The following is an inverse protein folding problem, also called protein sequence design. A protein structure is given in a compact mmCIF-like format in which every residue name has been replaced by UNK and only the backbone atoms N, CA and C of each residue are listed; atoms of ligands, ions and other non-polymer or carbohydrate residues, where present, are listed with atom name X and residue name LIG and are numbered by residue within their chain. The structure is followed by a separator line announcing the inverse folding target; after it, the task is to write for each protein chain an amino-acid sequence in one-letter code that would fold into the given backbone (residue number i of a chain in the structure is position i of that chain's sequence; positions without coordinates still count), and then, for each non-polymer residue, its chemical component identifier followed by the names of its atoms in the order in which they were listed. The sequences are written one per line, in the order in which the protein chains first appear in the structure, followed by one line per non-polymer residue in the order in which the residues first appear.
data_IF_880296103145
#
_entry.id   IF_880296103145
#
_cell.length_a   1.000
_cell.length_b   1.000
_cell.length_c   1.000
_cell.angle_alpha   90.00
_cell.angle_beta   90.00
_cell.angle_gamma   90.00
#
_symmetry.space_group_name_H-M   'P 1'
#
loop_
_entity.id
_entity.type
_entity.pdbx_description
1 polymer ?
#
# COMPACT_ATOMS: atom_id res chain seq x y z
N UNK A 1 -2.58 -25.99 8.31
CA UNK A 1 -3.00 -25.10 9.16
C UNK A 1 -2.17 -23.66 9.86
N UNK A 2 -0.96 -23.97 9.93
CA UNK A 2 -0.09 -22.98 10.69
C UNK A 2 -0.33 -21.30 10.53
N UNK A 3 -0.25 -21.37 8.71
CA UNK A 3 -0.39 -19.97 8.43
C UNK A 3 -1.31 -18.96 8.45
N UNK A 4 -2.91 -19.83 8.96
CA UNK A 4 -4.06 -18.71 8.81
C UNK A 4 -3.71 -17.65 9.97
N UNK A 5 -3.20 -18.24 11.13
CA UNK A 5 -2.96 -17.81 12.73
C UNK A 5 -2.29 -16.96 12.42
N UNK A 6 -1.83 -16.57 11.71
CA UNK A 6 -0.04 -15.94 11.53
C UNK A 6 -0.92 -14.59 10.84
N UNK A 7 -1.79 -14.81 9.98
CA UNK A 7 -2.61 -13.56 9.30
C UNK A 7 -3.24 -12.67 10.05
N UNK A 8 -3.77 -13.40 11.24
CA UNK A 8 -5.27 -12.53 12.22
C UNK A 8 -3.97 -11.77 13.21
N UNK A 9 -2.80 -12.57 13.39
CA UNK A 9 -2.27 -12.00 14.80
C UNK A 9 -1.47 -10.87 14.10
N UNK A 10 -0.79 -10.07 12.52
CA UNK A 10 -0.36 -9.51 11.91
C UNK A 10 -1.58 -8.26 12.02
N UNK A 11 -2.74 -8.91 11.52
CA UNK A 11 -3.88 -7.54 11.55
C UNK A 11 -3.74 -6.76 12.30
N UNK A 12 -4.29 -7.33 13.81
CA UNK A 12 -4.24 -6.85 15.20
C UNK A 12 -3.18 -6.16 15.36
N UNK A 13 -1.47 -6.54 15.36
CA UNK A 13 -0.47 -5.73 15.35
C UNK A 13 -0.60 -4.56 14.51
N UNK A 14 -0.89 -4.81 13.42
CA UNK A 14 -0.89 -3.81 12.53
C UNK A 14 -2.04 -2.70 12.70
N UNK A 15 -3.03 -2.83 12.76
CA UNK A 15 -3.92 -2.02 13.16
C UNK A 15 -3.31 -1.00 14.08
N UNK A 16 -2.71 -1.44 15.11
CA UNK A 16 -2.54 -0.82 16.25
C UNK A 16 -1.21 0.56 16.31
N UNK A 17 -0.48 0.13 15.51
CA UNK A 17 1.06 0.57 14.43
C UNK A 17 0.24 1.67 13.58
N UNK A 18 -0.88 1.24 13.16
CA UNK A 18 -1.40 2.34 12.20
C UNK A 18 -2.30 3.35 12.59
N UNK A 19 -2.86 2.72 13.33
CA UNK A 19 -3.76 4.01 14.00
C UNK A 19 -3.25 5.56 15.11
N UNK A 20 -1.77 4.24 15.65
CA UNK A 20 -1.10 5.28 16.25
C UNK A 20 -0.26 6.13 15.43
N UNK A 21 -0.05 5.76 14.06
CA UNK A 21 1.18 6.47 12.90
C UNK A 21 -0.22 7.91 12.57
N UNK A 22 -1.33 7.04 12.35
CA UNK A 22 -2.18 8.71 11.81
C UNK A 22 -2.21 9.06 12.64
N UNK A 23 -2.90 8.96 14.27
CA UNK A 23 -3.29 9.78 15.17
C UNK A 23 -1.90 10.82 15.68
N UNK A 24 -0.52 10.43 15.46
CA UNK A 24 0.72 10.57 15.40
C UNK A 24 0.96 12.32 14.55
N UNK A 25 0.06 12.05 13.28
CA UNK A 25 0.99 12.53 12.14
C UNK A 25 0.01 13.49 11.47
N UNK A 26 -1.35 13.18 11.28
CA UNK A 26 -2.37 13.76 10.85
C UNK A 26 -3.69 13.97 12.26
N UNK A 27 -4.30 14.71 11.42
CA UNK A 27 -5.43 15.40 12.63
C UNK A 27 -6.84 14.82 11.48
N UNK A 28 -7.66 13.37 12.21
CA UNK A 28 -8.48 12.93 11.63
C UNK A 28 -9.78 12.80 12.26
N UNK A 29 -9.71 13.82 13.15
CA UNK A 29 -11.59 14.18 13.73
C UNK A 29 -12.52 13.93 12.75
N UNK A 30 -12.64 14.60 11.93
CA UNK A 30 -13.19 14.62 10.66
C UNK A 30 -12.96 14.44 9.28
N UNK A 31 -12.12 13.31 9.17
CA UNK A 31 -11.76 12.47 8.07
C UNK A 31 -12.15 11.50 7.55
N UNK A 32 -13.15 11.06 6.53
CA UNK A 32 -13.54 9.82 6.17
C UNK A 32 -11.74 8.87 6.04
N UNK A 33 -11.56 8.17 6.68
CA UNK A 33 -10.98 7.08 6.03
C UNK A 33 -11.08 6.11 5.22
N UNK A 34 -10.18 5.59 3.95
CA UNK A 34 -10.88 5.30 2.94
C UNK A 34 -9.21 4.20 3.18
N UNK A 35 -9.73 3.41 2.39
CA UNK A 35 -8.31 1.98 1.98
C UNK A 35 -8.87 1.38 1.19
N UNK A 36 -7.84 1.89 -0.41
CA UNK A 36 -8.11 1.45 -1.51
C UNK A 36 -7.26 -0.09 -1.85
N UNK A 37 -7.23 -1.01 -2.41
CA UNK A 37 -6.52 -2.21 -3.09
C UNK A 37 -7.15 -3.37 -3.56
N UNK A 38 -6.65 -4.12 -3.80
CA UNK A 38 -7.05 -5.46 -5.07
C UNK A 38 -8.01 -6.06 -4.59
N UNK A 39 -8.55 -6.41 -3.86
CA UNK A 39 -9.78 -6.85 -3.03
C UNK A 39 -9.51 -8.05 -2.41
N UNK A 40 -8.25 -8.06 -1.56
CA UNK A 40 -7.71 -9.33 -1.10
C UNK A 40 -8.70 -9.52 -0.04
N UNK A 41 -9.14 -10.54 0.60
CA UNK A 41 -10.18 -11.06 1.84
C UNK A 41 -9.24 -10.42 3.01
N UNK A 42 -7.39 -9.91 3.11
CA UNK A 42 -7.43 -9.14 4.43
C UNK A 42 -7.16 -8.25 4.38
N UNK A 43 -7.36 -7.46 3.48
CA UNK A 43 -7.61 -5.87 3.33
C UNK A 43 -8.53 -5.57 3.44
N UNK A 44 -10.25 -6.31 2.56
CA UNK A 44 -11.16 -5.63 3.23
C UNK A 44 -11.50 -6.19 4.75
N UNK A 45 -10.84 -6.58 5.13
CA UNK A 45 -10.98 -7.48 6.60
C UNK A 45 -10.28 -6.43 8.02
N UNK A 46 -9.06 -6.03 7.10
CA UNK A 46 -8.59 -4.75 7.83
C UNK A 46 -8.79 -3.33 7.89
N UNK A 47 -9.46 -3.34 6.39
CA UNK A 47 -10.41 -2.01 6.34
C UNK A 47 -11.69 -1.78 7.28
N UNK A 48 -12.21 -2.82 7.41
CA UNK A 48 -13.52 -3.18 8.28
C UNK A 48 -12.73 -3.14 9.82
N UNK A 49 -12.08 -3.66 9.98
CA UNK A 49 -11.44 -3.58 11.77
C UNK A 49 -10.84 -1.93 11.93
N UNK A 50 -10.28 -1.23 10.78
CA UNK A 50 -9.74 0.02 11.10
C UNK A 50 -10.98 1.03 11.16
N UNK A 51 -12.46 1.07 10.56
CA UNK A 51 -13.45 1.79 10.44
C UNK A 51 -13.29 2.33 8.85
N UNK A 52 -12.40 1.84 8.33
CA UNK A 52 -12.06 2.37 6.93
C UNK A 52 -13.32 2.05 5.58
N UNK A 53 -13.82 2.77 4.42
CA UNK A 53 -14.47 2.29 3.68
C UNK A 53 -13.09 1.67 2.66
N UNK A 54 -13.43 0.83 2.37
CA UNK A 54 -13.03 -0.08 1.46
C UNK A 54 -13.08 0.62 -0.18
N UNK A 55 -12.27 0.60 -0.82
CA UNK A 55 -12.18 1.00 -2.26
C UNK A 55 -11.24 -0.11 -3.36
N UNK A 56 -12.31 -0.52 -4.35
CA UNK A 56 -11.25 -1.66 -5.44
C UNK A 56 -10.48 -0.70 -6.00
N UNK A 57 -9.83 -0.98 -6.09
CA UNK A 57 -8.30 -0.41 -7.25
C UNK A 57 -9.35 -0.79 -8.66
N UNK A 58 -8.96 0.15 -9.37
CA UNK A 58 -9.72 0.22 -10.71
C UNK A 58 -9.44 -0.14 -11.72
N UNK A 59 -7.49 0.09 -11.34
CA UNK A 59 -6.28 -0.72 -12.07
C UNK A 59 -6.89 -2.37 -12.29
N UNK A 60 -7.04 -3.07 -11.21
CA UNK A 60 -7.58 -4.71 -11.38
C UNK A 60 -8.53 -5.02 -12.43
N UNK A 61 -10.07 -4.36 -12.12
CA UNK A 61 -10.82 -4.17 -12.96
C UNK A 61 -10.27 -4.46 -14.29
N UNK A 62 -9.88 -3.07 -14.50
CA UNK A 62 -9.33 -2.82 -16.06
C UNK A 62 -8.23 -3.87 -16.56
N UNK A 63 -7.22 -4.37 -15.61
CA UNK A 63 -6.39 -4.92 -16.35
C UNK A 63 -6.74 -6.19 -16.31
N UNK A 64 -7.52 -6.91 -15.56
CA UNK A 64 -8.68 -8.26 -15.97
C UNK A 64 -9.33 -8.20 -17.34
N UNK A 65 -10.24 -7.21 -17.32
CA UNK A 65 -10.43 -6.86 -18.21
C UNK A 65 -10.24 -6.43 -20.04
N UNK A 66 -8.70 -5.99 -20.04
CA UNK A 66 -7.90 -5.99 -20.51
C UNK A 66 -7.55 -7.39 -21.84
N UNK A 67 -7.22 -8.41 -19.99
CA UNK A 67 -6.71 -9.60 -20.37
C UNK A 67 -7.80 -10.69 -21.06
N UNK A 68 -8.85 -9.97 -20.60
CA UNK A 68 -10.09 -10.88 -21.17
C UNK A 68 -10.66 -10.37 -22.98
N UNK A 69 -10.23 -8.67 -22.99
CA UNK A 69 -11.05 -8.27 -24.31
C UNK A 69 -9.61 -7.59 -24.73
N UNK A 70 -8.25 -7.86 -25.14
CA UNK A 70 -7.48 -7.34 -25.85
C UNK A 70 -7.71 -7.02 -26.88
N UNK A 71 -7.36 -5.42 -26.89
CA UNK A 71 -7.64 -4.33 -28.09
C UNK A 71 -6.28 -3.35 -28.53
N UNK A 72 -6.22 -2.96 -29.35
CA UNK A 72 -5.01 -2.07 -29.96
C UNK A 72 -5.47 -1.03 -29.45
N UNK A 73 -4.32 -0.27 -28.86
CA UNK A 73 -4.50 1.34 -28.30
C UNK A 73 -4.60 2.40 -29.04
N UNK A 74 -3.47 2.26 -30.55
CA UNK A 74 -3.21 3.08 -31.25
C UNK A 74 -4.18 3.70 -32.27
N UNK A 75 -3.91 4.98 -32.44
CA UNK A 75 -4.53 5.66 -33.61
C UNK A 75 -3.67 5.57 -34.56
N UNK A 76 -3.43 5.44 -36.18
CA UNK A 76 -3.10 5.49 -37.08
C UNK A 76 -2.81 4.26 -38.10
N UNK A 77 -3.26 4.46 -39.45
CA UNK A 77 -2.49 3.79 -41.14
C UNK A 77 -3.61 2.11 -41.25
N UNK A 78 -4.11 1.52 -40.27
CA UNK A 78 -4.59 0.19 -40.28
C UNK A 78 -6.42 0.40 -39.91
N UNK A 79 -7.22 0.10 -40.39
CA UNK A 79 -8.83 0.16 -39.93
C UNK A 79 -8.80 -0.99 -38.72
N UNK A 80 -9.66 -1.19 -37.79
CA UNK A 80 -9.95 -2.31 -36.71
C UNK A 80 -10.49 -3.26 -37.18
N UNK A 81 -10.22 -4.31 -36.82
CA UNK A 81 -11.41 -5.41 -36.89
C UNK A 81 -12.24 -5.45 -36.81
N UNK A 82 -13.54 -5.98 -37.05
CA UNK A 82 -14.86 -5.64 -36.63
C UNK A 82 -14.87 -6.94 -35.17
N UNK A 83 -14.24 -7.54 -34.68
CA UNK A 83 -13.75 -8.20 -33.39
C UNK A 83 -13.26 -6.95 -32.66
N UNK A 84 -12.19 -6.76 -33.63
CA UNK A 84 -11.37 -5.02 -32.20
C UNK A 84 -12.04 -4.33 -31.61
N UNK A 85 -12.89 -3.86 -32.46
CA UNK A 85 -14.07 -2.73 -32.70
C UNK A 85 -15.07 -2.93 -31.52
N UNK A 86 -15.47 -4.67 -31.15
CA UNK A 86 -16.48 -4.77 -30.60
C UNK A 86 -15.81 -4.99 -28.85
N UNK A 87 -14.46 -5.90 -28.90
CA UNK A 87 -13.54 -6.01 -27.27
C UNK A 87 -13.38 -4.14 -27.24
N UNK A 88 -12.90 -3.10 -28.23
CA UNK A 88 -12.66 -2.10 -27.51
C UNK A 88 -14.32 -1.54 -26.99
N UNK A 89 -15.36 -1.42 -27.71
CA UNK A 89 -16.58 -1.25 -27.26
C UNK A 89 -16.94 -1.40 -25.52
N UNK A 90 -16.81 -2.98 -25.45
CA UNK A 90 -16.89 -3.80 -24.90
C UNK A 90 -16.03 -2.57 -23.06
N UNK A 91 -14.83 -2.88 -23.87
CA UNK A 91 -13.75 -2.08 -22.57
C UNK A 91 -14.19 -0.82 -22.00
N UNK A 92 -15.13 0.28 -22.99
CA UNK A 92 -15.89 1.53 -22.70
C UNK A 92 -16.77 1.55 -22.15
N UNK A 93 -17.73 0.84 -22.55
CA UNK A 93 -19.28 0.42 -21.76
C UNK A 93 -18.68 0.05 -20.17
N UNK A 94 -17.90 -1.00 -20.20
CA UNK A 94 -17.39 -1.56 -18.62
C UNK A 94 -16.60 -0.53 -17.63
N UNK A 95 -15.85 0.50 -18.55
CA UNK A 95 -15.08 1.71 -17.69
C UNK A 95 -16.57 2.86 -17.49
N UNK A 96 -17.54 2.81 -18.24
CA UNK A 96 -18.48 3.58 -17.67
C UNK A 96 -19.11 3.01 -16.20
N UNK A 97 -19.69 1.65 -16.93
CA UNK A 97 -20.44 1.37 -15.92
C UNK A 97 -19.55 1.44 -14.44
N UNK A 98 -18.07 0.76 -14.52
CA UNK A 98 -17.34 1.15 -13.60
C UNK A 98 -16.87 2.62 -13.13
N UNK A 99 -17.07 3.38 -13.65
CA UNK A 99 -16.99 4.74 -13.26
C UNK A 99 -18.04 5.37 -12.84
N UNK A 100 -19.26 4.89 -12.82
CA UNK A 100 -20.31 4.85 -12.31
C UNK A 100 -21.01 4.26 -10.94
N UNK A 101 -20.27 3.37 -10.40
CA UNK A 101 -20.27 2.71 -9.73
C UNK A 101 -21.34 1.47 -9.63
N UNK A 102 -21.55 1.28 -10.75
CA UNK A 102 -22.55 0.15 -10.78
C UNK A 102 -21.95 -1.11 -11.29
N UNK A 103 -21.61 -2.36 -10.67
CA UNK A 103 -21.35 -3.50 -10.07
C UNK A 103 -22.37 -4.53 -10.94
N UNK A 104 -23.86 -3.79 -10.71
CA UNK A 104 -24.49 -5.16 -11.29
C UNK A 104 -25.26 -4.47 -12.49
N UNK A 105 -25.02 -3.13 -13.26
CA UNK A 105 -25.49 -3.60 -14.81
C UNK A 105 -23.91 -4.11 -15.53
N UNK A 106 -22.61 -3.94 -14.92
CA UNK A 106 -21.49 -4.45 -15.46
C UNK A 106 -21.76 -6.09 -15.20
N UNK A 107 -21.75 -6.66 -14.21
CA UNK A 107 -22.23 -8.30 -14.44
C UNK A 107 -23.47 -8.12 -15.22
N UNK A 108 -24.35 -7.36 -15.39
CA UNK A 108 -26.22 -8.24 -16.63
C UNK A 108 -24.84 -7.82 -17.95
N UNK A 109 -24.09 -6.68 -18.12
CA UNK A 109 -23.87 -6.52 -19.32
C UNK A 109 -22.72 -7.75 -20.32
N UNK A 110 -21.76 -8.49 -18.77
CA UNK A 110 -21.14 -9.30 -18.87
C UNK A 110 -22.01 -10.84 -19.20
N UNK A 111 -22.98 -10.75 -18.79
CA UNK A 111 -23.86 -11.94 -18.77
C UNK A 111 -24.80 -12.07 -20.01
N UNK A 112 -24.85 -11.41 -20.52
CA UNK A 112 -25.24 -10.83 -21.96
C UNK A 112 -24.17 -11.19 -22.82
N UNK A 113 -22.96 -10.86 -22.90
CA UNK A 113 -22.34 -11.68 -23.83
C UNK A 113 -22.25 -12.63 -23.68
N UNK A 114 -21.80 -13.76 -23.29
CA UNK A 114 -22.35 -14.92 -23.19
C UNK A 114 -23.15 -16.19 -23.36
N UNK A 115 -24.30 -15.19 -23.76
CA UNK A 115 -25.81 -15.38 -24.27
C UNK A 115 -25.09 -16.79 -25.47
N UNK A 116 -26.09 -17.70 -25.87
CA UNK A 116 -25.58 -18.77 -27.01
C UNK A 116 -26.18 -17.51 -28.53
N UNK A 117 -27.02 -16.64 -28.62
CA UNK A 117 -27.43 -15.82 -29.26
C UNK A 117 -25.86 -15.06 -29.89
N UNK A 118 -25.40 -14.43 -28.59
CA UNK A 118 -24.02 -13.32 -28.67
C UNK A 118 -22.99 -13.87 -29.00
N UNK A 119 -22.57 -15.45 -28.86
CA UNK A 119 -21.27 -16.44 -28.67
C UNK A 119 -22.20 -16.94 -30.82
N UNK A 120 -22.68 -16.77 -31.41
CA UNK A 120 -23.20 -17.09 -32.28
C UNK A 120 -23.31 -16.14 -33.50
N UNK A 121 -23.22 -15.00 -32.90
CA UNK A 121 -22.69 -13.83 -33.62
C UNK A 121 -21.47 -13.36 -33.31
N UNK A 122 -20.78 -13.61 -32.34
CA UNK A 122 -19.19 -13.15 -32.04
C UNK A 122 -18.81 -13.97 -31.42
N UNK A 123 -18.16 -15.33 -32.22
CA UNK A 123 -17.84 -16.43 -32.10
C UNK A 123 -16.78 -16.24 -31.29
N UNK A 124 -15.87 -15.81 -31.15
CA UNK A 124 -14.45 -15.19 -30.15
C UNK A 124 -14.91 -14.98 -28.93
N UNK A 125 -16.28 -15.07 -28.50
CA UNK A 125 -16.95 -14.66 -27.29
C UNK A 125 -16.70 -16.34 -26.99
N UNK A 126 -16.68 -17.38 -27.01
CA UNK A 126 -17.09 -18.76 -26.76
C UNK A 126 -15.74 -18.83 -26.02
N UNK A 127 -14.40 -18.64 -26.38
CA UNK A 127 -13.39 -19.12 -25.68
C UNK A 127 -13.29 -18.00 -24.24
N UNK A 128 -13.82 -17.06 -24.26
CA UNK A 128 -14.05 -16.35 -23.32
C UNK A 128 -14.74 -16.41 -22.40
N UNK A 129 -15.59 -17.21 -22.53
CA UNK A 129 -16.60 -17.75 -21.63
C UNK A 129 -16.46 -17.74 -19.72
N UNK A 130 -15.49 -19.04 -19.89
CA UNK A 130 -15.04 -18.83 -17.98
C UNK A 130 -14.50 -17.75 -17.47
N UNK A 131 -13.40 -17.20 -18.37
CA UNK A 131 -12.63 -16.24 -18.21
C UNK A 131 -14.04 -14.93 -17.74
N UNK A 132 -14.88 -14.29 -18.45
CA UNK A 132 -15.69 -13.74 -17.90
C UNK A 132 -16.99 -14.29 -16.66
N UNK A 133 -17.12 -15.47 -16.14
CA UNK A 133 -17.32 -15.62 -15.18
C UNK A 133 -16.65 -15.61 -14.07
N UNK A 134 -15.22 -15.90 -14.08
CA UNK A 134 -13.93 -15.66 -13.10
C UNK A 134 -14.24 -13.86 -13.11
N UNK A 135 -14.31 -12.99 -14.04
CA UNK A 135 -14.16 -11.76 -13.68
C UNK A 135 -16.06 -11.26 -13.16
N UNK A 136 -17.07 -12.39 -13.28
CA UNK A 136 -18.32 -11.38 -12.67
C UNK A 136 -18.17 -11.90 -11.33
N UNK A 137 -17.42 -13.15 -11.06
CA UNK A 137 -17.14 -13.90 -9.51
C UNK A 137 -16.44 -12.65 -8.96
N UNK A 138 -15.44 -11.76 -9.54
CA UNK A 138 -14.42 -10.89 -8.86
C UNK A 138 -15.56 -9.65 -8.61
N UNK A 139 -16.23 -9.46 -9.81
CA UNK A 139 -16.96 -7.69 -9.31
C UNK A 139 -17.90 -8.01 -8.12
N UNK A 140 -18.71 -9.14 -8.19
CA UNK A 140 -19.75 -9.35 -7.02
C UNK A 140 -19.07 -9.61 -5.69
N UNK A 141 -17.82 -10.09 -5.54
CA UNK A 141 -17.08 -10.61 -4.74
C UNK A 141 -16.77 -9.00 -4.15
N UNK A 142 -16.45 -8.05 -5.02
CA UNK A 142 -15.86 -6.84 -4.88
C UNK A 142 -17.13 -5.10 -4.71
N UNK A 143 -18.16 -6.03 -4.96
CA UNK A 143 -19.57 -4.66 -5.49
C UNK A 143 -19.19 -3.64 -4.47
N UNK A 144 -19.37 -3.84 -3.02
CA UNK A 144 -19.44 -2.43 -2.16
C UNK A 144 -18.23 -1.80 -2.51
N UNK A 145 -16.75 -2.13 -2.81
CA UNK A 145 -16.08 -1.30 -3.23
C UNK A 145 -15.84 -0.44 -4.49
N UNK A 146 -16.68 -1.10 -5.36
CA UNK A 146 -16.95 -0.27 -7.00
C UNK A 146 -17.98 0.18 -6.60
N UNK A 147 -18.92 0.28 -5.80
CA UNK A 147 -19.87 1.26 -5.45
C UNK A 147 -19.32 2.40 -5.18
N UNK A 148 -18.36 2.82 -4.31
CA UNK A 148 -17.97 3.85 -3.72
C UNK A 148 -17.62 4.85 -4.74
N UNK A 149 -17.35 4.53 -6.16
CA UNK A 149 -16.71 5.10 -7.29
C UNK A 149 -17.69 6.42 -7.44
N UNK A 150 -19.11 6.20 -7.36
CA UNK A 150 -19.68 7.15 -8.01
C UNK A 150 -19.48 8.62 -6.57
N UNK A 151 -19.50 8.04 -5.47
CA UNK A 151 -19.26 9.36 -4.69
C UNK A 151 -18.46 10.42 -4.79
N UNK A 152 -19.34 11.53 -4.49
CA UNK A 152 -18.51 13.00 -4.79
C UNK A 152 -16.87 12.97 -4.33
N UNK A 153 -16.88 12.46 -3.10
CA UNK A 153 -15.33 12.54 -2.38
C UNK A 153 -14.59 11.66 -3.13
N UNK A 154 -14.87 11.08 -4.28
CA UNK A 154 -14.08 9.87 -4.41
C UNK A 154 -12.81 9.99 -5.69
N UNK A 155 -11.51 10.47 -5.24
CA UNK A 155 -10.28 10.89 -6.08
C UNK A 155 -9.62 9.37 -6.81
N UNK A 156 -10.00 8.34 -6.62
CA UNK A 156 -9.38 7.60 -7.64
C UNK A 156 -8.36 6.54 -6.50
N UNK A 157 -7.67 5.74 -6.62
CA UNK A 157 -6.66 5.08 -5.90
C UNK A 157 -5.66 5.35 -6.38
N UNK A 158 -4.32 5.58 -6.01
CA UNK A 158 -2.73 5.82 -6.38
C UNK A 158 -2.20 4.53 -5.87
N UNK A 159 -3.04 3.28 -5.77
CA UNK A 159 -2.09 2.23 -4.63
C UNK A 159 -0.98 1.86 -6.15
N UNK A 160 -1.38 1.38 -7.09
CA UNK A 160 -0.97 0.91 -8.63
C UNK A 160 0.65 1.32 -8.80
N UNK A 161 0.30 2.87 -9.21
CA UNK A 161 1.70 3.90 -9.05
C UNK A 161 2.52 3.95 -7.85
N UNK A 162 2.10 3.56 -6.59
CA UNK A 162 2.68 3.86 -5.51
C UNK A 162 3.66 2.54 -5.16
N UNK A 163 2.83 1.34 -5.11
CA UNK A 163 3.66 0.04 -5.50
C UNK A 163 4.91 0.51 -6.25
N UNK A 164 4.10 0.56 -7.69
CA UNK A 164 5.37 0.70 -8.79
C UNK A 164 6.34 1.26 -8.69
N UNK A 165 6.19 2.65 -8.33
CA UNK A 165 7.38 3.73 -8.57
C UNK A 165 8.03 3.37 -7.01
N UNK A 166 7.56 3.00 -5.67
CA UNK A 166 8.49 2.81 -4.52
C UNK A 166 9.19 1.24 -4.71
N UNK A 167 8.10 0.54 -5.20
CA UNK A 167 8.54 -1.34 -4.68
C UNK A 167 9.31 -1.76 -6.26
N UNK A 168 8.82 -1.30 -7.11
CA UNK A 168 8.93 -2.07 -8.44
C UNK A 168 10.49 -1.44 -9.09
N UNK A 169 10.66 -0.10 -9.08
CA UNK A 169 11.39 0.20 -9.20
C UNK A 169 12.98 0.39 -8.47
N UNK A 170 12.75 -0.21 -7.38
CA UNK A 170 14.14 -0.23 -6.65
C UNK A 170 14.36 -1.92 -6.86
N UNK A 171 13.65 -2.41 -7.66
CA UNK A 171 14.41 -4.03 -8.04
C UNK A 171 14.29 -3.73 -9.96
N UNK A 172 14.51 -2.78 -10.44
CA UNK A 172 14.18 -2.95 -11.91
C UNK A 172 13.52 -4.14 -12.29
N UNK A 173 13.00 -4.49 -13.61
CA UNK A 173 12.59 -6.11 -14.04
C UNK A 173 14.13 -6.86 -13.89
N UNK A 174 13.53 -7.57 -12.81
CA UNK A 174 14.29 -8.89 -12.58
C UNK A 174 15.39 -8.69 -11.63
N UNK A 175 15.77 -7.32 -10.46
CA UNK A 175 16.84 -7.93 -9.88
C UNK A 175 16.47 -8.94 -9.00
N UNK A 176 16.76 -9.28 -8.11
CA UNK A 176 16.33 -10.30 -7.13
C UNK A 176 16.75 -9.64 -5.96
N UNK A 177 16.10 -9.18 -4.48
CA UNK A 177 16.10 -8.93 -3.75
C UNK A 177 16.98 -10.57 -2.70
N UNK A 178 17.66 -9.99 -1.95
CA UNK A 178 18.92 -11.41 -1.41
C UNK A 178 17.86 -11.99 -0.09
N UNK A 179 17.62 -10.80 0.56
CA UNK A 179 17.29 -10.82 2.09
C UNK A 179 15.60 -10.07 2.22
N UNK A 180 14.96 -10.39 2.93
CA UNK A 180 13.94 -9.97 3.89
C UNK A 180 14.58 -8.49 4.54
N UNK A 181 15.82 -8.33 5.33
CA UNK A 181 16.09 -7.44 5.60
C UNK A 181 16.72 -6.30 4.98
N UNK A 182 16.96 -6.73 3.36
CA UNK A 182 17.93 -6.23 3.04
C UNK A 182 16.60 -5.21 1.99
N UNK A 183 15.49 -5.89 1.88
CA UNK A 183 14.44 -5.38 1.01
C UNK A 183 13.63 -4.29 1.75
N UNK A 184 13.51 -4.65 3.01
CA UNK A 184 12.99 -3.46 4.04
C UNK A 184 14.01 -2.45 3.82
N UNK A 185 14.98 -2.44 4.21
CA UNK A 185 16.53 -1.30 3.83
C UNK A 185 16.17 -0.27 2.35
N UNK A 186 16.44 -1.38 1.57
CA UNK A 186 15.86 -0.60 0.57
C UNK A 186 14.48 0.29 0.28
N UNK A 187 13.65 -0.41 0.64
CA UNK A 187 12.26 0.98 0.76
C UNK A 187 12.30 1.61 1.81
N UNK A 188 12.94 1.65 3.19
CA UNK A 188 13.22 3.07 3.81
C UNK A 188 14.54 3.61 3.80
N UNK A 189 15.06 3.49 2.49
CA UNK A 189 15.88 4.58 1.98
C UNK A 189 15.11 5.25 0.97
N UNK A 190 14.54 4.37 0.26
CA UNK A 190 13.55 4.88 -0.98
C UNK A 190 12.73 6.41 -0.48
N UNK A 191 12.09 5.70 0.71
CA UNK A 191 10.72 6.74 1.16
C UNK A 191 11.44 7.50 2.53
N UNK A 192 12.30 7.45 2.78
CA UNK A 192 13.51 8.81 3.17
C UNK A 192 14.13 9.56 2.41
N UNK A 193 14.21 9.12 1.51
CA UNK A 193 14.62 10.32 -0.39
C UNK A 193 13.38 10.87 -1.14
N UNK A 194 12.33 9.75 -0.96
CA UNK A 194 10.98 10.93 -1.76
C UNK A 194 10.62 11.92 -0.77
N UNK A 195 10.65 11.47 0.73
CA UNK A 195 10.30 12.68 2.27
C UNK A 195 11.14 13.41 2.07
N UNK A 196 12.24 14.09 1.24
CA UNK A 196 13.38 15.05 1.68
C UNK A 196 14.44 14.70 2.73
N UNK A 197 13.98 13.57 3.24
CA UNK A 197 15.23 13.01 4.45
C UNK A 197 16.68 13.26 3.61
N UNK A 198 17.55 14.50 4.75
CA UNK A 198 18.73 14.12 4.34
C UNK A 198 19.36 13.21 4.96
N UNK A 199 19.91 12.16 4.27
CA UNK A 199 20.34 10.75 4.78
C UNK A 199 21.64 11.44 5.42
N UNK A 200 22.60 12.18 5.48
CA UNK A 200 23.58 12.52 5.94
C UNK A 200 23.50 13.05 7.23
N UNK A 201 23.28 14.06 7.05
CA UNK A 201 22.65 14.52 8.61
C UNK A 201 21.98 14.22 9.63
N UNK A 202 20.66 12.98 9.04
CA UNK A 202 20.78 12.10 9.58
C UNK A 202 21.56 11.17 10.35
N UNK A 203 22.53 10.20 9.79
CA UNK A 203 24.11 9.48 10.03
C UNK A 203 24.72 10.44 11.07
N UNK A 204 25.21 12.10 10.77
CA UNK A 204 25.57 13.04 11.99
C UNK A 204 25.09 13.26 13.06
N UNK A 205 24.08 13.52 13.04
CA UNK A 205 23.07 13.43 14.23
C UNK A 205 22.56 12.18 15.01
N UNK A 206 22.89 10.85 14.76
CA UNK A 206 23.14 9.45 15.05
C UNK A 206 24.13 9.10 15.72
N UNK A 207 25.41 9.56 15.13
CA UNK A 207 26.88 9.76 15.59
C UNK A 207 26.93 10.58 16.75
N UNK A 208 26.96 11.61 16.21
CA UNK A 208 26.45 13.17 17.59
C UNK A 208 26.44 12.50 18.83
N UNK A 209 25.01 11.87 18.64
CA UNK A 209 24.15 11.63 20.35
C UNK A 209 24.53 10.17 20.36
N UNK A 210 25.27 9.54 19.63
CA UNK A 210 26.73 8.10 20.60
C UNK A 210 27.40 8.59 21.04
N UNK A 211 28.45 9.69 20.08
CA UNK A 211 28.90 10.26 20.77
C UNK A 211 28.86 11.19 22.19
N UNK A 212 28.15 11.86 22.39
CA UNK A 212 27.78 12.34 23.54
C UNK A 212 26.79 11.55 24.71
N UNK A 213 26.53 10.42 24.38
CA UNK A 213 26.18 9.60 25.21
C UNK A 213 27.28 8.65 25.67
N UNK A 214 28.90 8.49 24.59
CA UNK A 214 29.97 8.08 25.52
C UNK A 214 30.82 9.21 26.29
N UNK A 215 30.61 10.07 25.32
CA UNK A 215 31.05 11.35 26.48
C UNK A 215 30.42 11.37 27.74
N UNK A 216 28.84 11.25 27.94
CA UNK A 216 28.47 11.08 29.32
C UNK A 216 28.82 10.53 29.72
N UNK A 217 28.44 8.83 29.39
CA UNK A 217 29.19 7.88 30.53
C UNK A 217 31.08 7.80 30.68
N UNK A 218 31.87 8.10 30.22
CA UNK A 218 32.94 8.45 30.72
C UNK A 218 33.10 9.62 31.36
N UNK A 219 32.75 10.81 31.09
CA UNK A 219 32.89 12.17 32.21
C UNK A 219 31.77 12.58 32.98
N UNK A 220 30.31 12.09 33.11
CA UNK A 220 29.43 11.98 34.06
C UNK A 220 29.86 10.96 35.23
N UNK A 221 30.76 10.16 35.18
CA UNK A 221 30.98 9.31 36.26
C UNK A 221 32.41 9.79 36.87
N UNK A 222 33.24 10.18 36.01
CA UNK A 222 34.50 11.31 36.30
C UNK A 222 33.69 12.64 36.97
N UNK A 223 32.97 13.13 37.08
CA UNK A 223 32.59 14.01 37.61
C UNK A 223 32.00 13.97 39.39
N UNK A 224 31.39 12.85 39.20
CA UNK A 224 30.62 12.02 40.52
C UNK A 224 32.09 11.89 40.82
N UNK A 225 33.20 11.45 40.77
CA UNK A 225 33.99 10.52 41.20
C UNK A 225 35.07 11.97 41.40
N UNK A 226 35.33 12.43 41.05
CA UNK A 226 36.39 14.18 41.23
C UNK A 226 35.64 15.02 42.40
N UNK A 227 34.31 15.15 42.41
CA UNK A 227 33.48 15.42 43.31
C UNK A 227 33.41 14.67 44.95
N UNK A 228 33.36 13.46 44.79
CA UNK A 228 33.65 12.34 45.81
C UNK A 228 35.20 12.66 46.22
N UNK A 229 35.98 12.86 45.40
CA UNK A 229 37.49 12.83 45.37
C UNK A 229 37.83 14.78 46.76
N UNK A 230 37.22 15.15 45.83
CA UNK A 230 37.17 16.67 46.91
C UNK A 230 36.37 16.67 47.92
N UNK A 231 35.04 15.90 47.91
CA UNK A 231 34.67 16.04 49.09
C UNK A 231 35.45 14.64 50.48
N UNK A 232 35.99 13.89 49.98
CA UNK A 232 36.91 12.98 50.97
C UNK A 232 38.21 14.00 51.41
N UNK A 233 38.22 14.91 50.28
CA UNK A 233 40.00 15.48 50.93
C UNK A 233 39.56 16.77 51.72
N UNK A 234 38.64 17.49 51.76
CA UNK A 234 38.18 18.05 52.50
C UNK A 234 37.82 17.72 54.09
N UNK A 235 37.20 16.55 53.99
CA UNK A 235 36.42 15.86 55.32
C UNK A 235 38.12 15.48 55.70
N UNK A 236 39.26 15.03 55.19
CA UNK A 236 40.46 14.31 55.55
C UNK A 236 41.35 16.10 56.41
N UNK A 237 41.26 16.95 55.53
CA UNK A 237 42.05 18.21 56.05
C UNK A 237 41.02 18.94 57.66
N UNK A 238 39.91 18.73 57.58
CA UNK A 238 39.48 19.05 58.56
C UNK A 238 39.35 18.00 59.84
N UNK A 239 39.38 16.61 59.94
CA UNK A 239 39.92 15.89 61.02
C UNK A 239 41.47 15.98 61.38
N UNK A 240 42.43 16.71 60.48
CA UNK A 240 43.46 16.85 61.29
C UNK A 240 43.43 18.31 61.85
N UNK A 241 42.37 18.64 62.28
CA UNK A 241 42.35 20.63 62.53
C UNK A 241 41.85 20.34 63.98
N UNK A 242 41.70 18.87 64.42
CA UNK A 242 41.30 18.76 66.15
C UNK A 242 42.30 17.08 66.47
N UNK A 243 43.11 17.54 67.12
CA UNK A 243 43.96 16.87 68.05
C UNK A 243 44.80 17.90 68.44
#
# INVERSE_FOLDING_TARGET
MKSVKNKYYLIKKYKKEFLHFLNQNFNIENCKLTLAGDGAKWIKKFANEIGAIFILDQFHLMKELKTIFPYRRKKFTKNLTDNEKIRKQIYWDMNKLFKNGDPDEAIKYLKKLITRKNIKEYPFLKDKKDKIKDFIKYIKNNSDGIKVYKEDWYMGSCTEPQISHNVKWLKGYGAKSYSEKVFKNMIAMKMAKENGVNLIDFFLNKLNKKNEKKYNYFFKNNAKNKQQFLINKNISQHVQGFV
#
